data_IF_563217940673
#
_entry.id   IF_563217940673
#
_cell.length_a   1.000
_cell.length_b   1.000
_cell.length_c   1.000
_cell.angle_alpha   90.00
_cell.angle_beta   90.00
_cell.angle_gamma   90.00
#
_symmetry.space_group_name_H-M   'P 1'
#
loop_
_entity.id
_entity.type
_entity.pdbx_description
1 polymer ?
#
# COMPACT_ATOMS: atom_id res chain seq x y z
N UNK A 1 12.41 5.99 11.92
CA UNK A 1 11.27 5.41 10.93
C UNK A 1 11.40 4.02 10.74
N UNK A 2 9.68 3.25 11.39
CA UNK A 2 9.46 2.13 11.35
C UNK A 2 9.27 1.84 9.67
N UNK A 3 9.91 0.68 9.41
CA UNK A 3 9.78 -0.20 8.19
C UNK A 3 9.63 -1.55 8.27
N UNK A 4 8.89 -1.92 6.54
CA UNK A 4 8.64 -3.21 6.78
C UNK A 4 9.50 -3.53 5.33
N UNK A 5 10.17 -4.90 5.07
CA UNK A 5 10.61 -5.57 4.21
C UNK A 5 9.83 -6.86 4.27
N UNK A 6 9.14 -6.85 2.69
CA UNK A 6 8.99 -7.99 2.32
C UNK A 6 9.24 -9.19 1.28
N UNK A 7 9.27 -10.33 1.26
CA UNK A 7 9.66 -10.95 0.02
C UNK A 7 8.35 -11.65 -0.46
N UNK A 8 8.15 -11.94 -1.69
CA UNK A 8 7.29 -12.50 -2.23
C UNK A 8 8.06 -13.58 -3.61
N UNK A 9 8.03 -15.33 -3.15
CA UNK A 9 8.15 -16.17 -3.41
C UNK A 9 7.10 -16.64 -5.28
N UNK A 10 7.79 -16.39 -6.04
CA UNK A 10 7.04 -16.96 -7.11
C UNK A 10 6.10 -18.43 -7.32
N UNK A 11 4.62 -18.71 -7.17
CA UNK A 11 4.25 -19.70 -6.81
C UNK A 11 4.04 -19.82 -5.50
N UNK A 12 4.48 -18.89 -4.46
CA UNK A 12 4.06 -19.14 -3.04
C UNK A 12 2.70 -18.19 -2.86
N UNK A 13 1.83 -18.82 -3.33
CA UNK A 13 0.19 -18.00 -2.66
C UNK A 13 0.20 -18.37 -1.34
N UNK A 14 1.21 -18.55 -0.28
CA UNK A 14 1.24 -18.89 1.56
C UNK A 14 0.89 -18.06 2.14
N UNK A 15 2.30 -17.59 2.56
CA UNK A 15 3.23 -16.84 3.54
C UNK A 15 4.05 -16.22 2.32
N UNK A 16 4.59 -15.41 3.19
CA UNK A 16 5.30 -13.56 2.91
C UNK A 16 6.50 -13.89 3.93
N UNK A 17 7.50 -13.75 4.28
CA UNK A 17 8.84 -13.30 4.68
C UNK A 17 9.03 -11.87 5.40
N UNK A 18 9.07 -11.81 6.19
CA UNK A 18 8.42 -9.99 6.79
C UNK A 18 9.73 -9.65 7.72
N UNK A 19 10.76 -8.73 7.50
CA UNK A 19 11.27 -8.17 8.44
C UNK A 19 11.13 -7.18 8.89
N UNK A 20 10.67 -6.61 10.25
CA UNK A 20 10.29 -5.69 10.63
C UNK A 20 11.11 -4.61 11.19
N UNK A 21 12.09 -3.47 10.85
CA UNK A 21 13.07 -2.72 11.16
C UNK A 21 12.96 -1.13 11.30
N UNK A 22 13.84 -0.20 12.43
CA UNK A 22 13.58 0.87 12.61
C UNK A 22 15.30 0.93 12.32
N UNK A 23 15.59 2.28 10.95
CA UNK A 23 16.78 3.18 10.98
C UNK A 23 17.21 3.72 12.32
N UNK A 24 18.15 4.11 12.89
CA UNK A 24 18.60 4.95 13.82
C UNK A 24 18.82 6.30 13.71
N UNK A 25 19.26 6.49 12.00
CA UNK A 25 19.52 7.53 11.45
C UNK A 25 19.28 7.45 10.28
N UNK A 26 19.41 8.79 9.40
CA UNK A 26 19.83 8.88 7.90
C UNK A 26 20.86 8.52 7.00
N UNK A 27 21.84 7.44 7.78
CA UNK A 27 22.95 7.32 6.96
C UNK A 27 23.26 6.81 5.53
N UNK A 28 24.01 7.18 4.49
CA UNK A 28 23.39 6.17 3.18
C UNK A 28 24.01 4.80 3.23
N UNK A 29 24.58 4.33 4.31
CA UNK A 29 24.81 2.70 4.86
C UNK A 29 24.52 2.16 6.06
N UNK A 30 23.44 1.07 6.32
CA UNK A 30 23.30 0.57 7.21
C UNK A 30 23.36 -0.73 7.35
N UNK A 31 23.45 -1.57 8.68
CA UNK A 31 23.27 -2.96 8.70
C UNK A 31 22.54 -3.46 9.73
N UNK A 32 21.74 -4.23 9.37
CA UNK A 32 20.71 -4.97 10.50
C UNK A 32 20.77 -6.36 10.58
N UNK A 33 20.46 -6.91 12.10
CA UNK A 33 20.52 -8.13 12.16
C UNK A 33 19.20 -8.53 12.97
N UNK A 34 18.01 -9.49 12.29
CA UNK A 34 16.81 -9.11 12.59
C UNK A 34 16.50 -10.62 12.15
N UNK A 35 15.26 -11.15 13.24
CA UNK A 35 14.69 -12.32 13.00
C UNK A 35 14.18 -11.88 11.98
N UNK A 36 13.80 -13.14 11.53
CA UNK A 36 12.64 -12.87 9.94
C UNK A 36 10.90 -13.84 10.53
N UNK A 37 9.97 -13.04 10.41
CA UNK A 37 8.51 -13.45 10.94
C UNK A 37 7.79 -14.13 9.29
N UNK A 38 7.28 -14.59 9.84
CA UNK A 38 6.62 -15.52 8.17
C UNK A 38 4.50 -15.18 8.68
N UNK A 39 4.12 -14.79 7.35
CA UNK A 39 2.76 -13.78 7.94
C UNK A 39 2.16 -14.75 6.16
N UNK A 40 0.79 -14.92 6.66
CA UNK A 40 -0.16 -15.62 5.57
C UNK A 40 -0.20 -14.33 4.94
N UNK A 41 -0.35 -14.15 3.49
CA UNK A 41 -1.39 -13.28 1.87
C UNK A 41 -2.31 -13.31 2.34
N UNK A 42 -3.00 -13.87 2.67
CA UNK A 42 -4.83 -13.87 3.01
C UNK A 42 -5.26 -12.66 3.86
N UNK A 43 -4.46 -12.99 4.68
CA UNK A 43 -5.20 -11.99 6.54
C UNK A 43 -3.58 -11.29 7.15
N UNK A 44 -2.82 -11.29 6.84
CA UNK A 44 -1.47 -11.06 7.40
C UNK A 44 -0.78 -11.91 8.87
N UNK A 45 -1.90 -12.80 8.93
CA UNK A 45 -2.01 -13.25 10.23
C UNK A 45 -0.27 -14.23 10.31
N UNK A 46 0.62 -13.66 11.54
CA UNK A 46 1.79 -14.91 12.24
C UNK A 46 1.45 -16.22 11.80
N UNK A 47 2.44 -17.12 11.10
CA UNK A 47 2.63 -18.43 10.81
C UNK A 47 3.39 -18.57 11.53
N UNK A 48 3.35 -19.84 12.23
CA UNK A 48 4.24 -20.42 12.89
C UNK A 48 5.47 -21.51 12.10
N UNK A 49 6.23 -21.54 12.73
CA UNK A 49 7.38 -22.81 12.36
C UNK A 49 7.10 -24.09 12.23
N UNK A 50 6.30 -24.02 12.99
CA UNK A 50 5.78 -25.50 13.00
C UNK A 50 4.09 -25.72 11.89
N UNK A 51 3.87 -24.50 11.82
CA UNK A 51 3.17 -24.70 10.62
C UNK A 51 3.26 -24.33 9.20
N UNK A 52 4.33 -24.14 9.29
CA UNK A 52 5.02 -24.14 7.83
C UNK A 52 6.03 -25.74 7.40
N UNK A 53 6.27 -25.99 8.76
CA UNK A 53 7.28 -27.78 8.75
C UNK A 53 6.10 -28.22 8.68
N UNK A 54 4.82 -28.26 8.54
CA UNK A 54 3.86 -29.49 8.23
C UNK A 54 3.66 -29.16 6.92
N UNK A 55 3.38 -27.77 6.53
CA UNK A 55 2.99 -27.38 5.05
C UNK A 55 4.10 -27.64 3.98
N UNK A 56 5.38 -27.52 4.43
CA UNK A 56 6.42 -27.82 3.75
C UNK A 56 7.71 -28.58 4.42
N UNK A 57 7.73 -29.96 4.65
CA UNK A 57 8.59 -30.51 5.79
C UNK A 57 9.89 -30.84 5.22
N UNK A 58 10.18 -30.36 3.77
CA UNK A 58 11.61 -30.89 3.16
C UNK A 58 11.75 -29.55 3.04
N UNK A 59 11.31 -28.62 3.69
CA UNK A 59 12.17 -26.74 3.19
C UNK A 59 12.68 -26.22 4.53
N UNK A 60 14.20 -25.84 4.66
CA UNK A 60 14.40 -24.81 5.23
C UNK A 60 14.29 -23.67 5.31
N UNK A 61 13.85 -23.39 6.21
CA UNK A 61 13.05 -21.99 6.20
C UNK A 61 14.30 -21.16 7.30
N UNK A 62 14.65 -20.09 6.84
CA UNK A 62 15.41 -18.86 7.64
C UNK A 62 14.78 -18.08 8.81
N UNK A 63 15.47 -18.39 10.21
CA UNK A 63 15.21 -17.42 11.31
C UNK A 63 15.34 -16.04 11.44
N UNK A 64 16.75 -15.46 10.23
CA UNK A 64 17.38 -14.67 10.46
C UNK A 64 17.51 -13.97 9.23
N UNK A 65 17.60 -12.83 9.57
CA UNK A 65 18.79 -12.14 8.03
C UNK A 65 19.52 -11.00 8.49
N UNK A 66 20.56 -11.27 7.83
CA UNK A 66 21.66 -9.74 8.10
C UNK A 66 21.04 -8.59 6.83
N UNK A 67 20.75 -7.61 6.77
CA UNK A 67 19.98 -6.94 5.86
C UNK A 67 20.89 -6.01 5.80
N UNK A 68 21.58 -5.55 4.64
CA UNK A 68 22.44 -4.18 4.23
C UNK A 68 22.01 -3.19 3.62
N UNK A 69 22.04 -2.34 3.73
CA UNK A 69 20.92 -1.36 3.46
C UNK A 69 22.37 0.14 2.57
N UNK A 70 22.25 -0.31 1.49
CA UNK A 70 23.29 0.71 0.68
C UNK A 70 22.52 2.47 -0.12
N UNK A 71 22.17 3.05 0.05
CA UNK A 71 22.04 4.53 -0.82
C UNK A 71 23.10 4.90 -1.63
N UNK A 72 22.62 4.41 -3.03
CA UNK A 72 23.67 5.08 -4.47
C UNK A 72 22.81 6.61 -5.11
N UNK A 73 23.14 6.77 -6.21
CA UNK A 73 22.65 7.70 -6.75
C UNK A 73 21.39 6.63 -7.58
N UNK A 74 21.98 5.40 -7.84
CA UNK A 74 20.89 4.88 -8.70
C UNK A 74 19.21 4.51 -7.83
N UNK A 75 19.73 4.18 -6.72
CA UNK A 75 18.60 3.94 -5.31
C UNK A 75 19.19 3.17 -4.24
N UNK A 76 18.16 2.56 -3.36
CA UNK A 76 18.56 2.07 -2.49
C UNK A 76 18.91 0.83 -2.53
N UNK A 77 20.02 0.32 -2.41
CA UNK A 77 20.28 -1.53 -2.81
C UNK A 77 20.04 -2.19 -0.89
N UNK A 78 19.63 -3.32 -1.73
CA UNK A 78 19.21 -4.23 -0.39
C UNK A 78 19.51 -5.17 -0.71
N UNK A 79 20.84 -5.81 0.49
CA UNK A 79 21.26 -7.04 0.29
C UNK A 79 20.74 -7.64 1.61
N UNK A 80 20.23 -8.98 1.46
CA UNK A 80 19.69 -9.64 2.89
C UNK A 80 19.97 -11.05 2.70
N UNK A 81 21.27 -11.31 3.48
CA UNK A 81 21.79 -12.73 3.62
C UNK A 81 20.83 -13.24 4.95
N UNK A 82 20.59 -14.38 4.24
CA UNK A 82 19.26 -15.19 5.44
C UNK A 82 20.29 -16.31 5.95
N UNK A 83 19.78 -16.90 7.14
CA UNK A 83 20.54 -17.75 8.27
C UNK A 83 19.39 -18.59 8.53
N UNK A 84 19.90 -20.13 8.86
CA UNK A 84 18.68 -20.89 9.72
C UNK A 84 20.71 -21.27 11.10
N UNK A 85 19.98 -20.56 12.47
CA UNK A 85 21.00 -20.44 13.60
C UNK A 85 22.36 -19.85 12.68
N UNK A 86 23.13 -20.62 12.79
CA UNK A 86 24.85 -19.92 12.48
C UNK A 86 25.32 -20.02 10.96
N UNK A 87 24.10 -20.87 10.25
CA UNK A 87 24.78 -21.17 9.14
C UNK A 87 23.70 -20.54 7.71
N UNK A 88 24.28 -19.53 7.28
CA UNK A 88 24.06 -19.13 5.73
C UNK A 88 23.13 -19.90 4.94
N UNK A 89 22.33 -19.37 4.53
CA UNK A 89 21.09 -20.57 3.70
C UNK A 89 20.58 -19.47 2.03
N UNK A 90 21.07 -18.47 2.11
CA UNK A 90 20.49 -17.41 1.27
C UNK A 90 21.00 -16.16 0.98
N UNK A 91 20.99 -15.94 -0.10
CA UNK A 91 21.01 -14.53 -0.46
C UNK A 91 19.99 -14.03 -1.17
N UNK A 92 19.42 -12.52 -0.71
CA UNK A 92 18.49 -12.10 -1.75
C UNK A 92 19.05 -10.36 -1.89
N UNK A 93 19.38 -9.95 -3.32
CA UNK A 93 19.37 -8.88 -3.44
C UNK A 93 18.13 -7.84 -4.34
N UNK A 94 17.90 -6.85 -3.74
CA UNK A 94 17.34 -5.78 -4.62
C UNK A 94 17.72 -4.34 -4.96
N UNK A 95 17.10 -3.45 -5.86
CA UNK A 95 17.19 -2.23 -6.34
C UNK A 95 16.09 -1.31 -6.09
N UNK A 96 15.74 -0.83 -5.16
CA UNK A 96 14.60 -0.12 -4.69
C UNK A 96 14.75 1.38 -4.99
N UNK A 97 13.94 1.65 -5.98
CA UNK A 97 13.86 3.07 -6.61
C UNK A 97 13.01 4.51 -6.01
N UNK A 98 13.03 5.32 -5.68
CA UNK A 98 12.05 6.35 -5.53
C UNK A 98 11.33 6.38 -6.26
N UNK A 99 9.92 6.40 -5.63
CA UNK A 99 8.28 6.07 -6.62
C UNK A 99 8.57 7.20 -7.45
N UNK A 100 7.92 7.06 -8.68
CA UNK A 100 8.09 7.92 -9.45
C UNK A 100 5.98 8.88 -9.15
N UNK A 101 5.80 8.49 -7.97
CA UNK A 101 4.61 9.22 -8.01
C UNK A 101 4.38 10.91 -7.88
N UNK A 102 4.97 11.48 -7.47
CA UNK A 102 5.60 13.16 -7.45
C UNK A 102 5.65 13.56 -9.67
N UNK A 103 5.98 12.58 -9.94
CA UNK A 103 6.24 12.82 -11.13
C UNK A 103 4.69 13.19 -12.18
N UNK A 104 4.67 13.55 -13.18
CA UNK A 104 3.83 14.30 -14.13
C UNK A 104 3.11 13.11 -14.56
N UNK A 105 1.58 12.64 -14.49
CA UNK A 105 0.55 11.72 -15.44
C UNK A 105 1.81 11.26 -16.91
N UNK A 106 2.07 10.19 -17.16
CA UNK A 106 2.02 9.80 -18.78
C UNK A 106 0.55 9.96 -19.23
N UNK A 107 -0.23 10.15 -18.87
CA UNK A 107 -1.53 9.77 -19.91
C UNK A 107 -2.17 11.80 -19.50
N UNK A 108 -2.30 11.81 -20.67
CA UNK A 108 -2.27 13.68 -21.36
C UNK A 108 -3.81 14.12 -20.78
N UNK A 109 -4.08 14.92 -20.76
CA UNK A 109 -5.73 15.33 -20.93
C UNK A 109 -6.05 15.80 -21.65
N UNK A 110 -7.52 15.62 -22.09
CA UNK A 110 -7.86 15.82 -23.37
C UNK A 110 -7.93 17.50 -23.67
N UNK A 111 -7.26 18.21 -24.24
CA UNK A 111 -7.09 19.44 -24.43
C UNK A 111 -8.73 19.86 -25.06
N UNK A 112 -9.61 19.32 -25.67
CA UNK A 112 -10.60 19.06 -26.46
C UNK A 112 -11.94 19.47 -25.40
N UNK A 113 -12.02 18.65 -24.02
CA UNK A 113 -13.01 18.65 -23.36
C UNK A 113 -12.37 19.38 -21.94
N UNK A 114 -12.12 21.00 -21.49
CA UNK A 114 -11.90 21.62 -20.88
C UNK A 114 -12.95 21.79 -19.34
N UNK A 115 -14.37 22.14 -20.37
CA UNK A 115 -15.81 22.10 -19.61
C UNK A 115 -16.58 21.23 -19.06
N UNK A 116 -17.77 21.27 -18.34
CA UNK A 116 -18.25 20.23 -17.45
C UNK A 116 -19.80 19.89 -18.54
N UNK A 117 -20.13 20.71 -19.33
CA UNK A 117 -21.19 20.36 -20.70
C UNK A 117 -20.22 19.59 -21.97
N UNK A 118 -19.16 19.93 -22.38
CA UNK A 118 -18.12 19.32 -23.11
C UNK A 118 -17.75 17.87 -22.57
N UNK A 119 -17.72 17.70 -21.19
CA UNK A 119 -17.02 16.13 -21.00
C UNK A 119 -18.59 15.93 -20.74
N UNK A 120 -19.63 16.03 -20.53
CA UNK A 120 -21.17 15.40 -20.27
C UNK A 120 -21.18 15.07 -21.77
N UNK A 121 -21.25 15.75 -22.88
CA UNK A 121 -21.31 15.24 -24.15
C UNK A 121 -20.39 14.48 -24.49
N UNK A 122 -19.11 14.27 -24.32
CA UNK A 122 -18.08 13.34 -24.48
C UNK A 122 -18.65 12.25 -24.21
N UNK A 123 -18.64 11.87 -22.59
CA UNK A 123 -19.14 10.80 -21.95
C UNK A 123 -20.46 10.13 -22.03
N UNK A 124 -21.51 10.69 -22.73
CA UNK A 124 -22.97 10.43 -23.71
C UNK A 124 -22.54 9.83 -24.95
N UNK A 125 -21.63 9.92 -25.43
CA UNK A 125 -21.16 9.30 -26.81
C UNK A 125 -20.05 8.11 -26.25
N UNK A 126 -19.63 7.75 -25.20
CA UNK A 126 -18.37 6.58 -25.14
C UNK A 126 -19.61 5.30 -24.74
N UNK A 127 -19.30 3.83 -25.62
CA UNK A 127 -19.67 2.81 -24.61
C UNK A 127 -19.57 3.06 -22.92
N UNK A 128 -21.15 2.46 -22.20
CA UNK A 128 -21.45 2.02 -21.15
C UNK A 128 -20.04 1.38 -20.51
N UNK A 129 -20.09 1.59 -19.44
CA UNK A 129 -19.02 0.52 -18.12
C UNK A 129 -17.70 -0.12 -18.95
N UNK A 130 -17.33 0.77 -19.76
CA UNK A 130 -15.86 0.44 -20.62
C UNK A 130 -14.89 1.85 -19.71
N UNK A 131 -15.17 3.02 -19.63
CA UNK A 131 -14.36 4.32 -18.98
C UNK A 131 -14.68 4.31 -17.58
N UNK A 132 -13.50 4.75 -16.90
CA UNK A 132 -13.50 5.31 -15.48
C UNK A 132 -13.18 6.56 -15.88
N UNK A 133 -13.92 7.78 -15.21
CA UNK A 133 -13.47 9.22 -15.48
C UNK A 133 -13.03 9.81 -14.06
N UNK A 134 -12.33 10.53 -14.20
CA UNK A 134 -11.75 11.10 -12.92
C UNK A 134 -11.53 13.26 -12.95
N UNK A 135 -11.97 13.91 -12.63
CA UNK A 135 -11.59 15.18 -12.78
C UNK A 135 -10.26 15.23 -12.06
N UNK A 136 -9.20 15.90 -12.56
CA UNK A 136 -8.06 16.31 -11.72
C UNK A 136 -7.84 17.71 -11.98
N UNK A 137 -7.58 19.06 -11.42
CA UNK A 137 -7.14 20.25 -11.53
C UNK A 137 -5.75 20.07 -11.83
N UNK A 138 -4.78 19.24 -12.06
CA UNK A 138 -3.36 18.58 -12.11
C UNK A 138 -2.90 17.52 -12.88
N UNK A 139 -2.34 17.51 -13.59
CA UNK A 139 -2.18 16.32 -14.14
C UNK A 139 -0.91 15.34 -14.04
N UNK A 140 -1.39 15.04 -12.52
CA UNK A 140 -0.39 14.13 -11.86
C UNK A 140 -0.66 12.20 -11.88
N UNK A 141 -0.14 11.87 -11.17
CA UNK A 141 -0.46 10.28 -11.03
C UNK A 141 -0.99 10.09 -9.92
N UNK A 142 -1.99 8.90 -10.44
CA UNK A 142 -2.77 8.40 -9.10
C UNK A 142 -2.07 8.60 -7.61
N UNK A 143 -2.56 9.33 -6.75
CA UNK A 143 -2.85 9.02 -5.30
C UNK A 143 -3.37 9.21 -4.48
N UNK A 144 -3.82 8.28 -3.52
CA UNK A 144 -5.04 8.27 -2.32
C UNK A 144 -4.51 9.56 -1.25
N UNK A 145 -4.93 9.74 -0.54
CA UNK A 145 -4.90 10.77 0.34
C UNK A 145 -3.91 9.77 1.68
N UNK A 146 -4.21 8.58 1.73
CA UNK A 146 -3.13 8.15 2.29
C UNK A 146 -1.80 8.18 2.12
N UNK A 147 -1.45 7.83 1.15
CA UNK A 147 -0.21 7.92 0.22
C UNK A 147 0.30 9.28 0.43
N UNK A 148 -0.52 10.51 0.50
CA UNK A 148 -0.06 11.89 -0.08
C UNK A 148 0.65 12.29 1.52
N UNK A 149 -0.16 11.58 2.60
CA UNK A 149 0.43 12.22 4.42
C UNK A 149 1.05 10.91 4.43
N UNK A 150 2.26 10.86 3.55
CA UNK A 150 3.77 9.88 3.45
C UNK A 150 3.25 8.21 4.32
N UNK A 151 2.04 8.17 4.80
CA UNK A 151 1.67 6.93 5.29
C UNK A 151 1.86 5.90 4.09
N UNK A 152 2.06 5.05 3.93
CA UNK A 152 2.36 3.44 3.37
C UNK A 152 1.91 2.08 3.43
N UNK A 153 2.17 2.30 5.07
CA UNK A 153 1.88 0.55 6.25
C UNK A 153 0.34 0.70 5.91
N UNK A 154 -0.03 -0.11 5.00
CA UNK A 154 -1.61 -0.89 5.07
C UNK A 154 -1.54 -1.52 6.10
N UNK A 155 -0.56 -2.66 6.59
CA UNK A 155 -1.11 -2.98 7.40
C UNK A 155 -1.62 -2.99 8.94
N UNK A 156 -0.40 -2.03 9.04
CA UNK A 156 -0.63 -1.13 10.50
C UNK A 156 -1.82 -0.03 10.21
N UNK A 157 -1.95 0.52 9.44
CA UNK A 157 -3.81 1.48 8.89
C UNK A 157 -5.23 0.08 9.42
N UNK A 158 -5.16 -1.12 8.40
CA UNK A 158 -5.81 -1.66 8.84
C UNK A 158 -5.94 -2.50 10.33
N UNK A 159 -4.95 -2.98 10.60
CA UNK A 159 -4.97 -3.62 12.22
C UNK A 159 -4.97 -2.53 12.93
N UNK A 160 -4.56 -1.21 13.31
CA UNK A 160 -4.21 -0.31 14.47
C UNK A 160 -5.19 0.40 13.87
N UNK A 161 -4.91 1.26 13.37
CA UNK A 161 -5.39 2.48 12.65
C UNK A 161 -7.24 2.70 12.57
N UNK A 162 -7.61 1.97 11.88
CA UNK A 162 -8.89 0.97 11.69
C UNK A 162 -9.61 1.24 13.01
N UNK A 163 -9.23 0.03 13.53
CA UNK A 163 -9.74 -0.13 14.94
C UNK A 163 -9.97 0.67 15.97
N UNK A 164 -8.49 1.27 16.29
CA UNK A 164 -9.38 2.69 17.18
C UNK A 164 -9.55 3.68 16.29
N UNK A 165 -9.58 3.95 15.07
CA UNK A 165 -10.80 4.87 14.60
C UNK A 165 -12.31 4.51 15.00
N UNK A 166 -12.59 3.37 14.63
CA UNK A 166 -13.97 2.47 14.56
C UNK A 166 -14.64 2.65 16.35
N UNK A 167 -13.37 2.57 17.22
CA UNK A 167 -13.88 2.57 18.87
C UNK A 167 -14.01 4.32 19.12
N UNK A 168 -13.24 5.45 18.12
CA UNK A 168 -13.43 6.95 18.84
C UNK A 168 -14.69 7.32 17.89
N UNK A 169 -14.83 7.08 16.28
CA UNK A 169 -16.19 7.25 15.85
C UNK A 169 -17.69 6.48 16.58
N UNK A 170 -17.31 5.23 16.85
CA UNK A 170 -18.74 4.37 17.30
C UNK A 170 -18.72 5.41 18.90
N UNK A 171 -18.34 5.35 19.51
CA UNK A 171 -18.17 6.22 20.65
C UNK A 171 -18.88 7.97 20.87
N UNK A 172 -18.59 8.24 19.57
CA UNK A 172 -19.53 9.64 19.16
C UNK A 172 -20.58 9.27 18.10
N UNK A 173 -21.26 8.67 18.32
CA UNK A 173 -22.52 7.98 17.02
C UNK A 173 -23.35 7.31 17.66
N UNK A 174 -24.55 7.77 17.46
CA UNK A 174 -25.96 6.50 18.41
C UNK A 174 -25.71 5.32 17.38
N UNK A 175 -25.12 5.08 16.76
CA UNK A 175 -25.03 3.91 15.59
C UNK A 175 -23.73 3.22 15.91
N UNK A 176 -23.89 1.78 16.17
CA UNK A 176 -22.96 0.59 16.04
C UNK A 176 -22.34 0.50 14.58
N UNK A 177 -21.06 0.75 14.11
CA UNK A 177 -21.10 0.27 12.46
C UNK A 177 -20.40 -1.54 12.91
N UNK A 178 -21.14 -2.60 12.92
CA UNK A 178 -20.15 -3.91 12.69
C UNK A 178 -19.70 -4.04 11.92
N UNK A 179 -18.07 -4.04 11.61
CA UNK A 179 -16.88 -3.89 10.92
C UNK A 179 -17.16 -5.72 10.21
N UNK A 180 -17.97 -6.35 10.48
CA UNK A 180 -17.76 -7.74 10.13
C UNK A 180 -19.17 -8.49 9.16
N UNK A 181 -20.10 -7.23 9.43
CA UNK A 181 -21.50 -7.27 7.99
C UNK A 181 -20.51 -6.13 6.99
N UNK A 182 -20.71 -6.38 5.98
CA UNK A 182 -20.52 -5.98 4.91
C UNK A 182 -20.76 -4.33 4.47
N UNK A 183 -22.09 -4.51 4.60
CA UNK A 183 -22.99 -3.17 4.20
C UNK A 183 -22.52 -2.05 5.51
N UNK A 184 -22.68 -2.21 6.78
CA UNK A 184 -22.09 -1.03 7.83
C UNK A 184 -20.68 -1.55 7.65
N UNK A 185 -19.89 -2.04 7.15
CA UNK A 185 -18.55 -1.66 6.69
C UNK A 185 -18.05 -0.72 5.45
N UNK A 186 -18.87 -1.06 4.51
CA UNK A 186 -18.82 0.06 3.78
C UNK A 186 -19.24 0.95 3.89
N UNK A 187 -20.80 1.22 4.89
CA UNK A 187 -20.83 2.92 5.12
C UNK A 187 -19.91 3.44 6.26
N UNK A 188 -19.39 2.58 7.08
CA UNK A 188 -17.81 3.10 7.64
C UNK A 188 -16.95 4.07 7.08
N UNK A 189 -16.63 3.18 5.84
CA UNK A 189 -15.61 3.56 4.98
C UNK A 189 -16.12 5.06 4.20
N UNK A 190 -17.68 4.51 4.08
CA UNK A 190 -17.81 5.89 3.13
C UNK A 190 -18.10 7.29 3.96
N UNK A 191 -18.39 6.92 5.44
CA UNK A 191 -18.30 8.19 6.59
C UNK A 191 -16.90 8.75 6.65
N UNK A 192 -15.82 7.52 6.53
CA UNK A 192 -14.66 8.15 6.88
C UNK A 192 -14.20 9.43 5.76
N UNK A 193 -14.60 8.58 4.22
CA UNK A 193 -14.19 9.44 3.11
C UNK A 193 -14.74 10.57 3.26
N UNK A 194 -15.97 10.78 3.27
CA UNK A 194 -16.53 11.97 2.83
C UNK A 194 -16.23 13.07 4.30
N UNK A 195 -15.95 12.63 5.22
CA UNK A 195 -15.09 13.38 6.74
C UNK A 195 -13.65 13.34 6.17
N UNK A 196 -12.96 13.56 4.84
CA UNK A 196 -11.60 13.51 4.66
C UNK A 196 -10.72 13.10 5.29
N UNK A 197 -10.68 11.60 5.76
CA UNK A 197 -10.16 10.79 6.49
C UNK A 197 -9.35 10.04 5.68
N UNK A 198 -7.83 10.12 5.57
CA UNK A 198 -6.89 9.36 4.86
C UNK A 198 -6.97 8.33 4.29
N UNK A 199 -7.62 7.63 3.52
CA UNK A 199 -8.04 6.10 3.47
C UNK A 199 -6.80 6.03 2.06
N UNK A 200 -6.54 4.79 2.02
CA UNK A 200 -5.52 3.51 1.15
C UNK A 200 -6.84 3.68 -0.54
N UNK A 201 -8.11 3.92 0.02
CA UNK A 201 -9.05 4.04 -1.39
C UNK A 201 -8.57 4.97 -1.74
N UNK A 202 -9.49 4.97 -3.02
CA UNK A 202 -9.28 6.47 -3.93
C UNK A 202 -10.81 7.29 -3.78
N UNK A 203 -10.53 7.92 -2.60
CA UNK A 203 -11.01 9.12 -2.52
C UNK A 203 -11.91 10.03 -3.64
N UNK A 204 -13.07 9.88 -3.86
CA UNK A 204 -13.86 11.38 -4.80
C UNK A 204 -13.46 12.35 -3.85
N UNK A 205 -11.95 13.18 -4.26
CA UNK A 205 -11.59 14.64 -3.58
C UNK A 205 -12.71 15.44 -4.00
N UNK A 206 -13.25 16.16 -2.98
CA UNK A 206 -14.49 17.06 -3.32
C UNK A 206 -14.51 17.37 -4.47
N UNK A 207 -15.68 17.62 -5.21
CA UNK A 207 -15.97 18.33 -6.20
C UNK A 207 -15.78 19.41 -6.03
N UNK A 208 -15.27 19.84 -6.09
CA UNK A 208 -15.15 21.78 -6.15
C UNK A 208 -15.14 21.63 -8.01
N UNK A 209 -15.97 21.29 -9.06
CA UNK A 209 -15.85 21.78 -10.15
C UNK A 209 -15.27 23.09 -10.27
N UNK A 210 -14.20 23.17 -10.63
CA UNK A 210 -13.95 24.44 -11.09
C UNK A 210 -12.52 23.99 -12.17
N UNK A 211 -12.97 24.46 -13.38
CA UNK A 211 -12.19 24.15 -14.59
C UNK A 211 -11.35 23.52 -14.15
N UNK A 212 -11.05 22.06 -14.30
CA UNK A 212 -10.36 20.66 -14.31
C UNK A 212 -10.40 20.12 -15.29
N UNK A 213 -9.30 19.67 -15.80
CA UNK A 213 -8.55 18.96 -16.88
C UNK A 213 -9.48 17.38 -16.59
N UNK A 214 -10.03 16.68 -18.05
CA UNK A 214 -10.12 15.19 -17.42
C UNK A 214 -9.19 14.45 -18.19
N UNK A 215 -9.05 12.98 -17.40
CA UNK A 215 -7.80 11.99 -18.20
C UNK A 215 -8.68 11.20 -17.78
N UNK A 216 -8.96 10.18 -19.52
CA UNK A 216 -8.93 8.97 -19.15
C UNK A 216 -7.86 7.78 -19.01
N UNK A 217 -8.50 6.78 -17.76
CA UNK A 217 -7.53 5.61 -17.87
C UNK A 217 -7.83 4.52 -18.73
N UNK A 218 -7.46 4.25 -19.54
CA UNK A 218 -7.95 3.13 -20.86
C UNK A 218 -7.13 1.76 -20.06
#
# INVERSE_FOLDING_TARGET
MRSQACVFENGNNRCIYVLQFRTTDKRTSQQLWLPIQFQRISDTTEVTQAELNQAFPNVNFPDRANIVLKLTNKGLRVTANTYQGTQQIGVIRALLRSGSADKRSKIAADKKVRTWDKFKLMVGRLPPDRYIFRGQPVCNRLRTSFHRTSRRDLNQFLSIDIPQLHAIVTSKTNHYFDLRDNIQNAAFWNLLQHHGYPTPLIAPNGLKISSSYILSLT
#
